data_IF_096798910952
#
_entry.id   IF_096798910952
#
_cell.length_a   1.000
_cell.length_b   1.000
_cell.length_c   1.000
_cell.angle_alpha   90.00
_cell.angle_beta   90.00
_cell.angle_gamma   90.00
#
_symmetry.space_group_name_H-M   'P 1'
#
loop_
_entity.id
_entity.type
_entity.pdbx_description
1 polymer ?
#
# COMPACT_ATOMS: atom_id res chain seq x y z
N UNK A 1 -19.45 1.77 5.07
CA UNK A 1 -18.52 2.70 4.45
C UNK A 1 -17.72 3.04 5.63
N UNK A 2 -16.42 3.14 5.70
CA UNK A 2 -15.29 3.43 6.96
C UNK A 2 -15.28 5.06 7.03
N UNK A 3 -15.53 5.70 8.16
CA UNK A 3 -15.21 7.40 8.12
C UNK A 3 -14.01 7.92 8.14
N UNK A 4 -12.96 6.60 8.22
CA UNK A 4 -11.72 6.80 7.82
C UNK A 4 -11.26 7.15 6.56
N UNK A 5 -12.18 6.50 5.70
CA UNK A 5 -12.01 6.48 4.28
C UNK A 5 -12.69 7.46 3.52
N UNK A 6 -12.09 8.43 3.13
CA UNK A 6 -13.08 9.82 1.98
C UNK A 6 -12.91 9.39 0.60
N UNK A 7 -14.37 8.83 -0.04
CA UNK A 7 -14.39 8.45 -1.51
C UNK A 7 -14.69 9.72 -2.05
N UNK A 8 -13.62 10.18 -3.11
CA UNK A 8 -14.63 11.28 -4.43
C UNK A 8 -14.16 11.55 -5.56
N UNK A 9 -14.82 11.73 -6.33
CA UNK A 9 -14.44 11.96 -7.79
C UNK A 9 -14.50 14.03 -8.14
N UNK A 10 -13.38 13.71 -8.72
CA UNK A 10 -12.83 15.06 -9.57
C UNK A 10 -12.51 14.89 -11.12
N UNK A 11 -13.46 15.07 -11.58
CA UNK A 11 -13.66 14.66 -13.51
C UNK A 11 -13.47 13.32 -13.59
N UNK A 12 -12.32 12.47 -14.11
CA UNK A 12 -12.32 11.01 -14.69
C UNK A 12 -11.61 10.62 -13.78
N UNK A 13 -11.44 10.71 -12.10
CA UNK A 13 -10.05 10.73 -11.41
C UNK A 13 -11.27 10.28 -10.29
N UNK A 14 -11.03 8.88 -9.43
CA UNK A 14 -11.40 8.60 -8.50
C UNK A 14 -10.62 8.52 -7.66
N UNK A 15 -10.82 9.44 -6.35
CA UNK A 15 -9.71 9.82 -5.18
C UNK A 15 -10.30 8.99 -3.79
N UNK A 16 -9.28 7.86 -3.56
CA UNK A 16 -9.66 7.77 -2.31
C UNK A 16 -8.63 8.03 -1.55
N UNK A 17 -9.02 8.91 -0.56
CA UNK A 17 -7.86 9.08 1.04
C UNK A 17 -8.23 8.63 2.16
N UNK A 18 -7.33 8.50 2.26
CA UNK A 18 -6.72 7.68 3.97
C UNK A 18 -6.95 8.93 4.93
N UNK A 19 -8.18 8.77 5.98
CA UNK A 19 -8.14 10.11 7.24
C UNK A 19 -8.09 9.55 8.02
N UNK A 20 -7.39 8.83 9.31
CA UNK A 20 -7.13 8.41 10.37
C UNK A 20 -5.93 8.95 11.08
N UNK A 21 -5.68 10.00 10.74
CA UNK A 21 -4.48 11.10 11.10
C UNK A 21 -3.92 10.58 12.67
N UNK A 22 -4.70 10.81 13.87
CA UNK A 22 -4.45 10.30 14.83
C UNK A 22 -3.95 9.23 15.37
N UNK A 23 -4.05 8.08 14.65
CA UNK A 23 -3.89 6.66 14.37
C UNK A 23 -2.63 6.55 13.17
N UNK A 24 -2.34 7.94 12.83
CA UNK A 24 -1.53 7.58 11.81
C UNK A 24 -1.39 6.42 10.48
N UNK A 25 -2.80 6.95 10.04
CA UNK A 25 -3.26 6.28 9.30
C UNK A 25 -2.93 4.69 9.16
N UNK A 26 -3.34 4.01 9.97
CA UNK A 26 -3.15 2.80 10.46
C UNK A 26 -4.14 2.23 10.11
N UNK A 27 -3.79 0.89 9.43
CA UNK A 27 -5.44 0.33 8.30
C UNK A 27 -5.94 -0.38 9.34
N UNK A 28 -7.49 -0.16 9.53
CA UNK A 28 -8.63 -1.50 10.37
C UNK A 28 -8.87 -1.85 9.05
N UNK A 29 -9.60 -3.30 9.44
CA UNK A 29 -10.60 -4.06 8.48
C UNK A 29 -12.07 -3.05 7.58
N UNK A 30 -12.11 -2.36 8.68
CA UNK A 30 -13.13 -1.52 7.77
C UNK A 30 -12.77 -0.12 7.07
N UNK A 31 -11.38 0.20 7.34
CA UNK A 31 -10.99 0.92 6.03
C UNK A 31 -10.48 -0.05 4.71
N UNK A 32 -9.55 -1.02 4.66
CA UNK A 32 -9.20 -1.76 4.02
C UNK A 32 -10.58 -2.12 3.08
N UNK A 33 -12.06 -2.82 3.41
CA UNK A 33 -13.53 -2.77 2.97
C UNK A 33 -13.80 -1.90 1.57
N UNK A 34 -13.63 -0.39 3.06
CA UNK A 34 -13.85 0.29 2.01
C UNK A 34 -13.57 1.17 0.62
N UNK A 35 -11.70 1.28 0.73
CA UNK A 35 -11.33 1.14 -0.07
C UNK A 35 -11.04 -0.17 -1.42
N UNK A 36 -11.09 -1.08 -1.13
CA UNK A 36 -11.67 -2.34 -2.03
C UNK A 36 -12.75 -1.86 -2.64
N UNK A 37 -13.83 -2.03 -2.03
CA UNK A 37 -15.21 -1.15 -2.25
C UNK A 37 -15.06 0.26 -3.65
N UNK A 38 -14.61 0.89 -2.71
CA UNK A 38 -13.98 2.74 -3.76
C UNK A 38 -13.40 1.86 -5.15
N UNK A 39 -12.45 0.94 -5.00
CA UNK A 39 -11.64 0.49 -5.70
C UNK A 39 -12.45 -0.03 -7.20
N UNK A 40 -13.16 -1.17 -6.63
CA UNK A 40 -14.03 -1.86 -7.23
C UNK A 40 -15.75 -1.24 -7.95
N UNK A 41 -15.99 -0.47 -7.00
CA UNK A 41 -17.62 0.53 -8.20
C UNK A 41 -16.51 1.69 -8.90
N UNK A 42 -15.42 2.09 -8.67
CA UNK A 42 -15.05 3.24 -9.72
C UNK A 42 -14.63 2.03 -10.96
N UNK A 43 -13.89 1.30 -10.84
CA UNK A 43 -13.28 0.56 -11.66
C UNK A 43 -14.38 -0.12 -12.95
N UNK A 44 -15.61 -0.14 -12.36
CA UNK A 44 -16.91 -0.20 -13.60
C UNK A 44 -17.60 0.66 -13.58
N UNK A 45 -17.09 2.43 -13.37
CA UNK A 45 -17.70 3.15 -13.59
C UNK A 45 -17.09 3.52 -14.83
N UNK A 46 -17.53 4.06 -16.54
CA UNK A 46 -16.74 4.48 -17.97
C UNK A 46 -16.47 6.09 -17.47
N UNK A 47 -17.34 6.44 -16.13
CA UNK A 47 -16.90 8.23 -15.93
C UNK A 47 -15.45 7.77 -15.45
N UNK A 48 -15.06 7.30 -14.88
CA UNK A 48 -13.49 7.09 -14.10
C UNK A 48 -12.64 6.32 -15.22
N UNK A 49 -11.42 7.08 -14.73
CA UNK A 49 -10.28 6.60 -15.86
C UNK A 49 -9.07 6.37 -14.94
N UNK A 50 -9.03 6.70 -13.63
CA UNK A 50 -7.98 6.37 -12.84
C UNK A 50 -8.61 6.72 -11.10
N UNK A 51 -7.34 5.37 -10.82
CA UNK A 51 -7.66 5.46 -8.93
C UNK A 51 -6.34 6.52 -8.41
N UNK A 52 -6.57 7.56 -7.79
CA UNK A 52 -5.61 8.36 -6.98
C UNK A 52 -5.58 7.91 -5.69
N UNK A 53 -4.56 7.35 -4.85
CA UNK A 53 -4.78 7.01 -3.77
C UNK A 53 -3.94 8.25 -2.37
N UNK A 54 -4.51 8.60 -1.66
CA UNK A 54 -3.79 9.41 -0.79
C UNK A 54 -4.00 9.23 0.85
N UNK A 55 -2.59 9.42 1.24
CA UNK A 55 -2.63 10.15 2.65
C UNK A 55 -2.76 11.54 3.30
N UNK A 56 -2.60 11.68 4.29
CA UNK A 56 -2.77 12.96 4.64
C UNK A 56 -1.62 13.52 4.98
N UNK A 57 -1.18 14.83 5.30
CA UNK A 57 0.30 15.59 5.72
C UNK A 57 1.23 15.20 6.36
N UNK A 58 2.56 14.23 6.18
CA UNK A 58 3.89 13.75 6.84
C UNK A 58 3.03 12.23 7.24
N UNK A 59 1.87 11.87 7.09
CA UNK A 59 1.52 10.53 7.21
C UNK A 59 0.79 10.07 6.13
N UNK A 60 1.68 8.67 4.96
CA UNK A 60 0.79 7.82 3.97
C UNK A 60 -0.11 7.28 4.55
N UNK A 61 0.89 5.90 5.44
CA UNK A 61 0.29 5.00 6.53
C UNK A 61 0.71 4.59 7.69
N UNK A 62 0.88 4.39 8.46
CA UNK A 62 1.11 2.91 9.26
C UNK A 62 1.16 1.86 9.45
N UNK A 63 0.85 1.37 8.51
CA UNK A 63 0.51 0.01 7.88
C UNK A 63 -1.21 -0.52 8.73
N UNK A 64 -0.92 -1.83 9.32
CA UNK A 64 -1.75 -2.70 9.64
C UNK A 64 -2.22 -2.10 11.31
N UNK A 65 -3.49 -1.88 11.60
CA UNK A 65 -4.08 -1.32 13.07
C UNK A 65 -3.14 -2.67 13.78
N UNK A 66 -2.15 -2.84 15.05
CA UNK A 66 -1.78 -3.24 15.89
C UNK A 66 -3.29 -4.21 16.34
N UNK A 67 -4.08 -3.35 16.94
CA UNK A 67 -5.46 -4.22 17.39
C UNK A 67 -6.01 -4.95 16.83
N UNK A 68 -5.84 -5.13 15.61
CA UNK A 68 -6.33 -5.92 14.43
C UNK A 68 -5.64 -6.99 14.30
N UNK A 69 -4.23 -6.68 14.61
CA UNK A 69 -3.02 -7.81 14.39
C UNK A 69 -3.50 -9.21 15.72
N UNK A 70 -3.47 -8.32 17.08
CA UNK A 70 -3.09 -8.44 18.11
C UNK A 70 -4.45 -9.59 18.39
N UNK A 71 -5.95 -9.03 17.77
CA UNK A 71 -6.94 -10.12 17.68
C UNK A 71 -7.22 -11.03 17.18
N UNK A 72 -6.19 -11.11 16.03
CA UNK A 72 -6.02 -12.54 15.01
C UNK A 72 -5.39 -13.36 15.85
N UNK A 73 -3.61 -12.69 16.42
CA UNK A 73 -2.74 -13.36 16.90
C UNK A 73 -3.16 -14.25 18.19
N UNK A 74 -4.53 -13.67 18.75
CA UNK A 74 -5.29 -14.37 20.20
C UNK A 74 -5.94 -15.08 19.59
N UNK A 75 -6.68 -15.49 18.67
CA UNK A 75 -7.37 -16.93 17.93
C UNK A 75 -8.79 -16.13 17.70
N UNK A 76 -8.43 -15.08 17.25
CA UNK A 76 -9.93 -13.83 16.67
C UNK A 76 -10.12 -14.10 15.02
N UNK A 77 -11.18 -13.94 14.26
CA UNK A 77 -11.59 -14.10 13.02
C UNK A 77 -10.55 -13.43 12.43
N UNK A 78 -9.87 -14.35 11.62
CA UNK A 78 -9.56 -13.74 9.86
C UNK A 78 -10.86 -13.25 8.99
N UNK A 79 -10.54 -11.91 8.85
CA UNK A 79 -11.30 -10.98 7.83
C UNK A 79 -10.68 -11.32 7.00
N UNK A 80 -11.92 -11.75 5.46
CA UNK A 80 -11.07 -11.35 3.87
C UNK A 80 -10.44 -10.06 3.78
N UNK A 81 -11.09 -8.99 4.69
CA UNK A 81 -11.17 -7.37 3.87
C UNK A 81 -9.60 -6.76 3.63
N UNK A 82 -8.73 -7.67 3.81
CA UNK A 82 -7.23 -7.05 3.60
C UNK A 82 -7.13 -7.73 2.14
N UNK A 83 -7.64 -9.29 1.81
CA UNK A 83 -7.47 -10.06 0.41
C UNK A 83 -8.37 -9.15 -0.34
N UNK A 84 -9.45 -8.79 0.16
CA UNK A 84 -10.48 -8.21 -0.98
C UNK A 84 -9.84 -6.98 -1.46
N UNK A 85 -9.10 -6.19 -0.58
CA UNK A 85 -8.59 -5.36 -0.67
C UNK A 85 -7.10 -4.88 -2.01
N UNK A 86 -6.31 -6.19 -1.27
CA UNK A 86 -4.91 -6.54 -2.58
C UNK A 86 -5.85 -7.18 -3.48
N UNK A 87 -6.63 -8.08 -3.94
CA UNK A 87 -6.97 -8.06 -5.31
C UNK A 87 -7.67 -7.45 -5.89
N UNK A 88 -8.67 -6.12 -5.03
CA UNK A 88 -8.88 -5.19 -6.06
C UNK A 88 -7.89 -4.31 -6.64
N UNK A 89 -6.96 -3.92 -5.89
CA UNK A 89 -5.88 -3.07 -6.13
C UNK A 89 -5.26 -4.15 -7.73
N UNK A 90 -4.49 -5.57 -7.45
CA UNK A 90 -4.41 -6.15 -8.57
C UNK A 90 -4.93 -6.62 -9.44
N UNK A 91 -6.39 -6.46 -9.36
CA UNK A 91 -7.12 -6.67 -10.44
C UNK A 91 -8.25 -5.25 -10.92
N UNK A 92 -7.53 -4.04 -10.60
CA UNK A 92 -7.99 -2.75 -11.18
C UNK A 92 -7.83 -2.54 -12.28
N UNK A 93 -8.77 -2.66 -13.23
CA UNK A 93 -8.44 -2.56 -14.91
C UNK A 93 -7.65 -0.83 -15.38
N UNK A 94 -8.39 -0.02 -14.63
CA UNK A 94 -7.95 1.45 -14.35
C UNK A 94 -6.59 1.42 -14.00
N UNK A 95 -5.71 3.00 -14.57
CA UNK A 95 -4.29 2.74 -13.64
C UNK A 95 -4.39 3.37 -12.07
N UNK A 96 -3.49 3.22 -11.39
CA UNK A 96 -3.31 3.75 -9.96
C UNK A 96 -2.42 4.68 -9.75
N UNK A 97 -2.48 5.87 -9.15
CA UNK A 97 -1.48 6.79 -8.91
C UNK A 97 -1.28 6.63 -7.21
N UNK A 98 -0.48 7.11 -6.42
CA UNK A 98 -0.58 7.28 -5.07
C UNK A 98 0.44 8.87 -5.06
N UNK A 99 0.13 9.36 -3.76
CA UNK A 99 0.65 10.68 -3.64
C UNK A 99 1.17 10.30 -1.57
N UNK A 100 2.70 10.67 -1.78
CA UNK A 100 2.94 10.00 -0.36
C UNK A 100 3.42 11.24 0.26
N UNK A 101 3.28 11.21 1.43
CA UNK A 101 4.06 12.35 2.08
C UNK A 101 4.66 11.97 3.49
N UNK A 102 5.46 11.88 4.10
CA UNK A 102 6.13 11.28 5.40
C UNK A 102 6.07 9.71 5.17
N UNK A 103 5.81 8.82 6.56
CA UNK A 103 6.01 7.64 6.47
C UNK A 103 5.21 7.01 6.05
N UNK A 104 5.27 5.53 5.22
CA UNK A 104 4.96 4.53 4.84
C UNK A 104 5.66 3.42 4.90
N UNK A 105 4.67 2.46 6.09
CA UNK A 105 4.92 1.31 6.66
C UNK A 105 4.28 0.04 6.60
N UNK A 106 4.90 -1.57 6.57
CA UNK A 106 4.60 -2.35 6.25
C UNK A 106 3.73 -2.37 4.58
N UNK A 107 2.00 -2.62 4.78
CA UNK A 107 1.39 -2.50 3.74
C UNK A 107 1.25 -1.25 3.08
N UNK A 108 1.58 -0.13 4.06
CA UNK A 108 1.44 1.23 3.26
C UNK A 108 2.72 1.48 2.33
N UNK A 109 3.72 0.56 2.72
CA UNK A 109 4.72 0.33 1.74
C UNK A 109 4.88 -0.28 0.53
N UNK A 110 3.92 -1.65 1.06
CA UNK A 110 4.54 -2.77 -0.39
C UNK A 110 2.87 -2.27 -0.88
N UNK A 111 1.78 -1.61 -0.81
CA UNK A 111 0.94 -0.96 -1.84
C UNK A 111 1.54 -0.66 -2.89
N UNK A 112 2.76 -0.04 -2.91
CA UNK A 112 3.34 0.62 -4.25
C UNK A 112 3.73 -0.12 -5.78
N UNK A 113 4.13 -1.64 -4.67
CA UNK A 113 4.86 -2.15 -5.69
C UNK A 113 3.50 -2.87 -6.71
N UNK A 114 2.32 -2.48 -6.24
CA UNK A 114 0.76 -2.78 -7.21
C UNK A 114 0.33 -1.73 -8.14
N UNK A 115 0.95 -0.45 -7.55
CA UNK A 115 0.63 0.80 -8.21
C UNK A 115 1.51 1.03 -9.46
N UNK A 116 0.67 2.24 -10.40
CA UNK A 116 1.23 2.42 -11.64
C UNK A 116 2.64 3.53 -11.58
N UNK A 117 1.80 4.30 -10.93
CA UNK A 117 3.08 5.62 -10.93
C UNK A 117 2.51 6.26 -9.07
N UNK A 118 4.18 6.30 -8.61
CA UNK A 118 3.86 6.90 -7.22
C UNK A 118 4.88 8.61 -7.05
N UNK A 119 4.01 9.48 -6.70
CA UNK A 119 4.86 10.52 -6.49
C UNK A 119 4.35 10.78 -4.89
N UNK A 120 6.17 11.18 -4.66
CA UNK A 120 6.51 11.15 -2.87
C UNK A 120 6.92 12.54 -2.64
N UNK A 121 7.25 13.11 -1.78
CA UNK A 121 8.00 14.16 -1.17
C UNK A 121 9.35 13.67 -0.78
N UNK A 122 10.51 15.10 -0.16
CA UNK A 122 11.97 13.74 -0.17
C UNK A 122 11.77 13.25 1.45
N UNK A 123 10.95 14.47 2.04
CA UNK A 123 10.65 13.66 3.91
C UNK A 123 9.76 12.36 3.81
N UNK A 124 9.68 11.60 2.80
CA UNK A 124 8.61 10.45 2.52
C UNK A 124 9.67 9.20 3.24
N UNK A 125 9.28 8.42 3.85
CA UNK A 125 10.07 7.17 4.43
C UNK A 125 8.98 5.63 3.82
N UNK A 126 9.94 4.56 3.16
CA UNK A 126 9.71 3.38 3.05
C UNK A 126 9.98 2.36 3.84
N UNK A 127 9.01 1.67 4.45
CA UNK A 127 9.64 0.74 5.62
C UNK A 127 8.75 -0.72 5.79
N UNK A 128 9.46 -2.19 5.80
CA UNK A 128 8.04 -2.84 6.25
C UNK A 128 9.16 -3.48 6.97
N UNK A 129 8.84 -3.41 8.20
CA UNK A 129 9.15 -4.38 9.52
C UNK A 129 8.85 -5.65 9.91
N UNK A 130 8.70 -6.42 9.03
CA UNK A 130 8.37 -7.49 8.96
C UNK A 130 8.80 -8.36 9.62
N UNK A 131 10.09 -8.64 9.54
CA UNK A 131 10.49 -9.55 10.07
C UNK A 131 11.43 -9.38 11.87
N UNK A 132 11.48 -7.73 12.00
CA UNK A 132 11.19 -7.45 13.23
C UNK A 132 10.10 -7.96 14.08
N UNK A 133 8.31 -7.97 13.75
CA UNK A 133 7.74 -8.74 13.97
C UNK A 133 7.89 -9.90 13.98
N UNK A 134 8.67 -11.01 13.25
CA UNK A 134 8.39 -12.33 13.37
C UNK A 134 7.30 -12.42 11.72
N UNK A 135 6.83 -12.01 11.17
CA UNK A 135 6.20 -11.98 10.02
C UNK A 135 7.35 -12.08 8.69
N UNK A 136 6.79 -12.11 7.56
CA UNK A 136 6.82 -12.40 6.12
C UNK A 136 6.97 -11.15 5.31
N UNK A 137 7.25 -11.47 4.01
CA UNK A 137 6.83 -10.40 2.60
C UNK A 137 5.26 -10.50 2.65
N UNK A 138 4.35 -9.57 2.14
CA UNK A 138 3.50 -9.64 2.08
C UNK A 138 2.93 -8.76 0.61
N UNK A 139 1.49 -8.97 0.11
CA UNK A 139 1.46 -8.15 -1.23
C UNK A 139 2.12 -8.35 -2.54
N UNK A 140 2.33 -9.25 -2.75
CA UNK A 140 3.55 -9.58 -3.88
C UNK A 140 4.61 -9.13 -3.90
N UNK A 141 5.03 -8.50 -2.86
CA UNK A 141 6.35 -7.86 -2.73
C UNK A 141 7.54 -8.76 -3.12
N UNK A 142 7.48 -10.13 -2.13
CA UNK A 142 8.65 -10.78 -2.56
C UNK A 142 9.29 -11.37 -3.45
N UNK A 143 7.91 -11.26 -5.03
CA UNK A 143 8.87 -11.17 -6.38
C UNK A 143 9.05 -9.78 -7.02
N UNK A 144 8.11 -8.94 -6.90
CA UNK A 144 7.41 -8.14 -7.19
C UNK A 144 8.92 -6.54 -6.97
N UNK A 145 9.34 -6.88 -5.71
CA UNK A 145 9.88 -5.74 -5.45
C UNK A 145 11.82 -6.15 -5.79
N UNK A 146 12.05 -7.54 -6.14
CA UNK A 146 13.01 -7.76 -6.42
C UNK A 146 13.69 -7.38 -8.03
N UNK A 147 12.25 -7.65 -9.05
CA UNK A 147 12.21 -6.74 -10.06
C UNK A 147 12.42 -5.47 -10.34
N UNK A 148 11.55 -5.09 -9.66
CA UNK A 148 11.52 -3.31 -9.57
C UNK A 148 13.31 -2.81 -9.26
N UNK A 149 13.89 -2.97 -7.77
CA UNK A 149 14.77 -2.72 -7.69
C UNK A 149 15.96 -3.32 -6.98
N UNK A 150 16.01 -4.89 -7.67
CA UNK A 150 17.14 -5.55 -7.78
C UNK A 150 17.28 -6.20 -6.19
N UNK A 151 17.62 -7.72 -6.34
CA UNK A 151 17.80 -8.22 -4.93
C UNK A 151 18.20 -7.64 -3.57
N UNK A 152 19.35 -6.98 -3.11
CA UNK A 152 19.81 -6.08 -2.40
C UNK A 152 19.17 -5.37 -1.75
N UNK A 153 18.55 -4.36 -2.70
CA UNK A 153 17.56 -3.61 -2.22
C UNK A 153 16.31 -4.36 -1.48
N UNK A 154 15.99 -4.97 -2.29
CA UNK A 154 14.42 -5.44 -1.90
C UNK A 154 14.99 -6.16 -0.36
N UNK A 155 16.21 -7.06 -0.05
CA UNK A 155 16.52 -7.59 0.49
C UNK A 155 16.90 -6.76 2.00
N UNK A 156 17.23 -5.72 1.92
CA UNK A 156 17.42 -4.45 2.78
C UNK A 156 16.18 -4.23 3.10
N UNK A 157 15.14 -3.61 2.58
CA UNK A 157 13.93 -3.23 2.26
C UNK A 157 12.93 -4.41 3.11
N UNK A 158 12.80 -5.71 2.48
CA UNK A 158 11.94 -6.87 2.91
C UNK A 158 12.37 -7.74 4.33
N UNK A 159 13.45 -7.52 4.41
CA UNK A 159 14.33 -8.43 5.12
C UNK A 159 14.92 -8.02 6.59
N UNK A 160 15.57 -6.95 5.93
CA UNK A 160 16.31 -6.18 7.13
C UNK A 160 15.65 -5.06 8.25
N UNK A 161 14.48 -4.91 6.79
CA UNK A 161 13.94 -3.69 7.55
C UNK A 161 14.25 -2.42 7.19
N UNK A 162 15.67 -2.09 6.41
CA UNK A 162 15.77 -0.86 6.68
C UNK A 162 14.67 0.27 5.90
N UNK A 163 15.03 1.15 6.35
CA UNK A 163 13.81 2.33 5.79
C UNK A 163 14.68 3.05 4.11
N UNK A 164 14.10 3.34 3.66
CA UNK A 164 14.29 4.19 2.20
C UNK A 164 13.58 5.29 2.28
N UNK A 165 14.74 6.80 2.42
CA UNK A 165 14.04 7.42 1.72
C UNK A 165 12.96 8.08 0.56
N UNK A 166 12.40 9.14 0.17
CA UNK A 166 12.01 9.69 -0.96
C UNK A 166 12.54 9.40 -1.96
N UNK A 167 13.92 10.07 -1.99
CA UNK A 167 14.96 9.87 -2.93
C UNK A 167 15.48 8.60 -3.40
N UNK A 168 15.95 7.71 -2.02
CA UNK A 168 16.78 6.55 -2.31
C UNK A 168 15.12 5.53 -2.92
N UNK A 169 14.37 5.96 -2.63
CA UNK A 169 13.06 5.44 -2.86
C UNK A 169 12.78 5.58 -4.43
N UNK A 170 12.98 6.66 -5.09
CA UNK A 170 12.82 6.96 -6.43
C UNK A 170 14.14 6.43 -7.16
N UNK A 171 15.53 6.46 -6.20
CA UNK A 171 16.48 6.06 -7.26
C UNK A 171 16.26 4.45 -7.75
N UNK A 172 15.30 3.67 -6.73
CA UNK A 172 15.13 2.04 -6.38
C UNK A 172 14.04 2.05 -7.63
N UNK A 173 12.78 2.65 -7.95
CA UNK A 173 12.03 2.75 -8.41
C UNK A 173 10.59 2.46 -7.93
N UNK A 174 10.76 2.47 -6.86
CA UNK A 174 9.22 2.31 -6.43
C UNK A 174 9.00 3.40 -6.49
N UNK A 175 9.53 4.82 -6.51
CA UNK A 175 8.78 6.32 -6.43
C UNK A 175 8.86 6.65 -7.92
N UNK A 176 8.24 7.46 -8.86
CA UNK A 176 8.62 7.80 -9.88
C UNK A 176 9.06 8.92 -10.12
N UNK A 177 8.58 9.81 -9.38
CA UNK A 177 8.75 11.68 -9.02
C UNK A 177 8.83 12.43 -7.36
N UNK A 178 9.67 12.82 -7.48
CA UNK A 178 10.11 13.65 -6.05
C UNK A 178 9.44 14.97 -5.96
N UNK A 179 8.54 15.60 -5.62
CA UNK A 179 7.75 16.97 -5.38
C UNK A 179 8.57 17.55 -3.90
N UNK A 180 7.93 18.52 -3.79
CA UNK A 180 7.87 19.38 -2.66
C UNK A 180 6.17 19.32 -1.61
N UNK A 181 6.97 19.68 -0.57
CA UNK A 181 5.25 18.87 0.33
C UNK A 181 3.97 19.34 0.48
N UNK A 182 4.32 20.94 -0.36
CA UNK A 182 2.72 22.08 -0.55
C UNK A 182 2.22 21.29 -2.05
N UNK A 183 3.25 20.78 -3.30
CA UNK A 183 2.89 20.35 -4.16
C UNK A 183 2.51 18.97 -4.74
N UNK A 184 2.63 18.37 -3.56
CA UNK A 184 2.41 16.61 -3.77
C UNK A 184 0.77 16.41 -4.47
N UNK A 185 -0.32 16.92 -3.77
CA UNK A 185 -1.62 16.59 -3.86
C UNK A 185 -1.99 17.10 -5.31
N UNK A 186 -1.35 18.28 -5.51
CA UNK A 186 -1.57 18.97 -7.12
C UNK A 186 -0.83 17.93 -8.22
N UNK A 187 0.17 17.55 -7.83
CA UNK A 187 1.22 17.11 -8.88
C UNK A 187 0.62 15.72 -9.06
N UNK A 188 0.10 14.72 -7.65
CA UNK A 188 -0.51 13.84 -8.34
C UNK A 188 -2.19 13.45 -8.76
N UNK A 189 -2.78 14.54 -8.37
CA UNK A 189 -3.95 14.92 -9.36
C UNK A 189 -4.06 15.35 -10.87
N UNK A 190 -2.89 16.23 -11.14
CA UNK A 190 -2.26 16.64 -12.37
C UNK A 190 -1.88 15.58 -12.69
N UNK A 191 -1.03 14.12 -12.49
CA UNK A 191 -0.49 13.38 -13.17
C UNK A 191 -1.67 12.26 -13.62
N UNK A 192 -2.90 12.12 -12.41
CA UNK A 192 -3.96 11.37 -12.56
C UNK A 192 -4.81 12.10 -13.83
N UNK A 193 -4.93 13.22 -13.77
CA UNK A 193 -5.43 13.86 -15.00
C UNK A 193 -5.03 13.87 -16.25
N UNK A 194 -3.43 13.52 -16.83
CA UNK A 194 -2.62 12.97 -17.92
C UNK A 194 -3.20 11.88 -17.87
N UNK A 195 -3.04 11.00 -17.30
CA UNK A 195 -3.25 9.82 -17.31
C UNK A 195 -5.02 9.34 -18.39
N UNK A 196 -5.98 10.18 -17.29
CA UNK A 196 -7.31 10.08 -17.38
C UNK A 196 -7.73 10.58 -19.13
N UNK A 197 -6.70 11.88 -19.80
CA UNK A 197 -6.60 11.75 -20.80
C UNK A 197 -5.94 11.07 -22.39
N UNK A 198 -5.53 9.92 -21.64
CA UNK A 198 -5.16 9.34 -22.78
C UNK A 198 -6.34 8.22 -23.23
N UNK A 199 -6.23 7.67 -24.74
CA UNK A 199 -7.07 6.71 -24.75
C UNK A 199 -7.47 5.33 -24.39
N UNK A 200 -8.37 5.27 -23.97
CA UNK A 200 -8.65 4.27 -22.69
C UNK A 200 -8.26 2.94 -22.94
N UNK A 201 -8.99 2.64 -23.83
CA UNK A 201 -8.90 0.91 -24.24
C UNK A 201 -6.76 1.15 -24.64
N UNK A 202 -6.36 1.77 -25.41
CA UNK A 202 -4.96 1.62 -25.78
C UNK A 202 -3.74 1.44 -23.97
N UNK A 203 -4.76 2.88 -22.99
CA UNK A 203 -4.08 2.84 -21.94
C UNK A 203 -4.84 1.35 -20.78
N UNK A 204 -6.14 0.60 -21.04
CA UNK A 204 -5.66 -0.90 -20.53
C UNK A 204 -5.48 -1.28 -21.20
N UNK A 205 -4.92 -1.69 -22.60
CA UNK A 205 -4.23 -2.95 -22.99
C UNK A 205 -2.69 -2.51 -22.36
N UNK A 206 -2.04 -1.10 -22.66
CA UNK A 206 -0.66 -0.74 -21.96
C UNK A 206 -0.26 -1.40 -20.55
N UNK A 207 -1.56 -1.15 -20.02
CA UNK A 207 -1.33 -1.36 -18.34
C UNK A 207 -1.02 -3.04 -18.72
N UNK A 208 -2.74 -3.57 -18.60
CA UNK A 208 -2.00 -5.03 -18.46
C UNK A 208 -0.80 -5.75 -19.37
N UNK A 209 -0.40 -5.32 -20.22
CA UNK A 209 1.13 -5.99 -20.77
C UNK A 209 2.25 -5.44 -19.41
N UNK A 210 2.29 -4.35 -19.21
CA UNK A 210 2.81 -3.92 -18.49
C UNK A 210 2.92 -4.61 -16.99
N UNK A 211 1.54 -4.95 -16.21
CA UNK A 211 1.50 -5.76 -15.06
C UNK A 211 1.41 -6.98 -15.01
N UNK A 212 1.63 -7.69 -16.28
CA UNK A 212 1.51 -8.91 -16.63
C UNK A 212 0.36 -9.79 -16.24
N UNK A 213 0.90 -11.49 -15.56
CA UNK A 213 -0.23 -11.85 -15.58
C UNK A 213 -0.98 -11.74 -13.92
N UNK A 214 -2.22 -11.13 -13.46
CA UNK A 214 -2.50 -11.01 -12.75
C UNK A 214 -3.08 -12.19 -12.15
N UNK A 215 -3.53 -13.33 -12.39
CA UNK A 215 -3.83 -14.51 -11.79
C UNK A 215 -2.70 -15.40 -10.61
N UNK A 216 -1.15 -14.79 -12.03
CA UNK A 216 -0.24 -15.48 -11.18
C UNK A 216 0.37 -14.36 -9.84
N UNK A 217 0.14 -13.27 -10.31
CA UNK A 217 0.22 -12.30 -9.06
C UNK A 217 -0.30 -12.46 -7.84
N UNK A 218 -1.72 -12.88 -8.15
CA UNK A 218 -2.93 -12.80 -6.80
C UNK A 218 -2.09 -14.52 -5.96
N UNK A 219 -1.84 -15.64 -6.84
CA UNK A 219 -1.70 -16.59 -6.15
C UNK A 219 -0.55 -16.35 -5.32
N UNK A 220 0.58 -15.68 -5.83
CA UNK A 220 1.65 -15.40 -5.15
C UNK A 220 1.26 -14.46 -4.03
N UNK A 221 0.30 -13.40 -3.86
CA UNK A 221 -0.49 -12.69 -2.44
C UNK A 221 -1.26 -13.74 -1.72
N UNK A 222 -1.67 -14.96 -2.33
CA UNK A 222 -2.29 -15.91 -1.18
C UNK A 222 -1.37 -16.74 -0.76
N UNK A 223 -0.17 -17.16 -1.14
CA UNK A 223 0.46 -18.51 -1.00
C UNK A 223 1.68 -17.06 0.41
N UNK A 224 1.96 -15.80 0.26
CA UNK A 224 2.35 -15.12 0.38
C UNK A 224 1.89 -14.81 1.81
N UNK A 225 0.34 -14.37 2.23
CA UNK A 225 -0.37 -14.46 3.09
C UNK A 225 -1.06 -15.72 3.91
N UNK A 226 -1.21 -16.96 3.38
CA UNK A 226 -0.83 -17.93 4.05
C UNK A 226 0.29 -18.05 4.84
N UNK A 227 1.27 -18.23 4.74
CA UNK A 227 2.86 -18.06 5.56
C UNK A 227 2.94 -16.84 6.15
N UNK A 228 2.16 -15.63 5.96
CA UNK A 228 2.19 -14.34 7.01
C UNK A 228 1.53 -14.77 7.96
N UNK A 229 0.19 -15.29 7.89
CA UNK A 229 -1.22 -15.61 8.85
C UNK A 229 -0.44 -16.98 9.72
N UNK A 230 0.10 -17.98 9.34
CA UNK A 230 1.16 -18.92 10.17
C UNK A 230 1.99 -17.98 11.38
N UNK A 231 2.98 -17.74 10.51
CA UNK A 231 4.01 -16.70 11.24
C UNK A 231 3.01 -15.69 12.53
N UNK A 232 2.19 -14.88 12.15
CA UNK A 232 1.43 -13.98 12.76
C UNK A 232 1.17 -14.97 14.17
N UNK A 233 1.03 -16.14 14.45
CA UNK A 233 0.34 -17.38 15.10
C UNK A 233 1.24 -17.74 15.89
N UNK A 234 2.69 -17.32 15.16
CA UNK A 234 4.16 -18.25 16.09
C UNK A 234 4.55 -17.55 17.44
N UNK A 235 5.10 -18.45 18.16
CA UNK A 235 6.06 -17.78 19.41
C UNK A 235 6.96 -16.76 18.93
N UNK A 236 7.58 -16.84 17.81
CA UNK A 236 8.20 -15.36 17.68
C UNK A 236 7.64 -14.41 17.45
N UNK A 237 6.77 -14.00 16.57
CA UNK A 237 5.39 -12.83 16.53
C UNK A 237 5.23 -12.65 17.76
N UNK A 238 4.41 -13.38 18.13
CA UNK A 238 4.00 -13.36 19.71
C UNK A 238 5.21 -12.69 20.82
N UNK A 239 6.62 -12.91 20.75
CA UNK A 239 7.42 -12.33 21.27
C UNK A 239 8.36 -10.93 20.70
N UNK A 240 8.14 -10.56 19.23
CA UNK A 240 8.65 -9.75 18.70
C UNK A 240 7.33 -9.01 19.31
N UNK A 241 6.30 -8.99 19.05
CA UNK A 241 4.95 -8.09 19.21
C UNK A 241 5.12 -7.76 20.89
N UNK A 242 5.48 -8.78 21.44
CA UNK A 242 5.82 -8.15 23.39
C UNK A 242 6.43 -6.87 23.27
N UNK A 243 8.00 -7.43 22.71
CA UNK A 243 9.47 -6.55 22.84
C UNK A 243 8.85 -5.22 22.15
N UNK A 244 8.44 -5.17 21.30
CA UNK A 244 7.75 -3.84 20.15
C UNK A 244 6.98 -2.82 21.04
N UNK A 245 5.58 -3.78 22.17
CA UNK A 245 5.34 -2.61 22.58
C UNK A 245 5.85 -2.43 23.92
N UNK A 246 6.58 -3.48 24.55
CA UNK A 246 7.38 -2.91 25.79
C UNK A 246 8.18 -1.83 25.22
N UNK A 247 8.69 -1.62 24.06
CA UNK A 247 9.84 -0.62 23.68
C UNK A 247 9.04 0.78 23.71
N UNK A 248 7.94 0.56 23.04
CA UNK A 248 6.46 2.03 22.72
C UNK A 248 6.39 2.59 24.50
N UNK A 249 5.75 1.56 25.45
CA UNK A 249 5.81 2.09 26.89
C UNK A 249 7.08 2.78 27.33
N UNK A 250 7.86 2.32 27.33
CA UNK A 250 9.15 3.12 27.75
C UNK A 250 9.89 4.21 27.09
N UNK A 251 9.20 5.01 25.65
CA UNK A 251 9.26 6.00 25.36
C UNK A 251 8.51 6.65 25.18
N UNK A 252 7.08 7.20 26.14
CA UNK A 252 6.01 8.01 26.25
C UNK A 252 5.97 8.12 27.58
#
# INVERSE_FOLDING_TARGET
MSEHIEVSRKGAVNIVRMNRMEKKNALTRAMYAAMADAIRTADVDDEVRVHLLLGGEGVFSAGNDLGDFMAIAMGGEHGNEVFEFMDAMIRARKPVVTGVDGIAVGIGTTIHFNCDLTIATARSSFTTPFLDLGLTPEFASSVVAPIMMGHQRAFALLALGEALSGEEAREAGLVWKIVEPGQLESEAMATAERLAQKPPEALAIARDLLMGDRDERMDLCMREARLFGERLRSDEARQAFQSFMNRKASKG
#
